data_IF_062291679775
#
_entry.id   IF_062291679775
#
_cell.length_a   1.000
_cell.length_b   1.000
_cell.length_c   1.000
_cell.angle_alpha   90.00
_cell.angle_beta   90.00
_cell.angle_gamma   90.00
#
_symmetry.space_group_name_H-M   'P 1'
#
loop_
_entity.id
_entity.type
_entity.pdbx_description
1 polymer ?
#
# COMPACT_ATOMS: atom_id res chain seq x y z
N UNK A 1 -43.99 31.85 -15.87
CA UNK A 1 -43.29 32.52 -15.66
C UNK A 1 -42.00 32.04 -15.39
N UNK A 2 -40.88 32.28 -16.47
CA UNK A 2 -39.69 31.75 -16.58
C UNK A 2 -38.68 32.22 -15.65
N UNK A 3 -38.47 31.31 -15.04
CA UNK A 3 -37.34 32.02 -14.08
C UNK A 3 -36.00 31.70 -15.01
N UNK A 4 -34.98 32.68 -15.25
CA UNK A 4 -33.98 32.78 -15.84
C UNK A 4 -32.96 32.14 -14.99
N UNK A 5 -32.15 31.30 -15.52
CA UNK A 5 -30.66 30.58 -14.98
C UNK A 5 -29.88 31.92 -15.60
N UNK A 6 -29.43 33.01 -14.39
CA UNK A 6 -28.23 34.17 -14.79
C UNK A 6 -27.06 32.97 -14.35
N UNK A 7 -26.26 33.37 -15.63
CA UNK A 7 -24.89 33.14 -15.69
C UNK A 7 -23.84 33.89 -14.55
N UNK A 8 -22.49 33.15 -13.95
CA UNK A 8 -21.81 33.38 -13.05
C UNK A 8 -20.27 33.00 -13.01
N UNK A 9 -19.93 32.62 -14.62
CA UNK A 9 -18.74 31.84 -15.14
C UNK A 9 -17.73 33.43 -14.87
N UNK A 10 -17.00 33.39 -13.55
CA UNK A 10 -16.58 34.65 -13.59
C UNK A 10 -15.38 34.18 -14.50
N UNK A 11 -14.68 34.49 -15.55
CA UNK A 11 -13.52 34.61 -16.06
C UNK A 11 -12.73 35.25 -15.27
N UNK A 12 -11.82 34.01 -14.31
CA UNK A 12 -10.48 35.16 -13.79
C UNK A 12 -9.72 35.80 -15.01
N UNK A 13 -9.60 37.21 -14.03
CA UNK A 13 -8.31 38.14 -14.39
C UNK A 13 -6.65 36.98 -15.02
N UNK A 14 -6.43 36.77 -16.55
CA UNK A 14 -4.97 36.87 -16.56
C UNK A 14 -4.23 36.94 -16.01
N UNK A 15 -4.13 38.46 -15.75
CA UNK A 15 -3.10 38.44 -14.68
C UNK A 15 -3.13 37.85 -13.24
N UNK A 16 -4.14 37.82 -12.88
CA UNK A 16 -4.68 36.97 -11.42
C UNK A 16 -4.30 35.84 -11.58
N UNK A 17 -4.57 34.66 -12.47
CA UNK A 17 -3.86 33.38 -12.72
C UNK A 17 -2.43 33.75 -12.82
N UNK A 18 -1.94 34.24 -13.23
CA UNK A 18 -0.41 34.39 -13.57
C UNK A 18 0.33 34.49 -12.28
N UNK A 19 -0.71 35.30 -10.88
CA UNK A 19 -0.21 35.87 -9.75
C UNK A 19 0.07 34.32 -8.73
N UNK A 20 -0.99 33.52 -8.53
CA UNK A 20 -1.04 32.05 -8.12
C UNK A 20 -0.25 31.06 -8.39
N UNK A 21 0.65 31.16 -9.77
CA UNK A 21 2.16 30.16 -10.72
C UNK A 21 3.02 31.10 -9.30
N UNK A 22 3.24 32.42 -9.31
CA UNK A 22 4.26 32.96 -8.73
C UNK A 22 4.51 32.79 -7.29
N UNK A 23 2.98 32.82 -6.89
CA UNK A 23 2.65 32.61 -5.13
C UNK A 23 3.07 30.93 -5.27
N UNK A 24 2.86 30.29 -5.38
CA UNK A 24 3.17 28.55 -5.29
C UNK A 24 4.73 28.20 -5.70
N UNK A 25 5.37 29.46 -6.35
CA UNK A 25 6.61 28.74 -6.60
C UNK A 25 7.47 29.36 -5.21
N UNK A 26 6.74 30.53 -5.00
CA UNK A 26 7.56 31.24 -3.79
C UNK A 26 7.60 30.57 -2.52
N UNK A 27 6.32 29.79 -2.19
CA UNK A 27 6.13 28.38 -1.10
C UNK A 27 6.43 27.45 -0.94
N UNK A 28 6.89 27.07 -2.68
CA UNK A 28 7.25 25.71 -2.68
C UNK A 28 9.15 25.88 -2.38
N UNK A 29 9.47 26.97 -2.71
CA UNK A 29 11.00 27.48 -2.90
C UNK A 29 11.37 27.90 -1.32
N UNK A 30 10.30 27.99 -0.10
CA UNK A 30 10.87 28.42 1.00
C UNK A 30 11.86 27.23 1.90
N UNK A 31 11.87 26.05 1.45
CA UNK A 31 12.61 25.12 1.68
C UNK A 31 13.93 25.07 1.93
N UNK A 32 14.38 26.04 0.50
CA UNK A 32 15.58 26.03 -0.04
C UNK A 32 16.64 27.46 0.89
N UNK A 33 17.57 27.06 1.03
CA UNK A 33 18.73 28.01 1.84
C UNK A 33 18.65 29.46 0.97
N UNK A 34 18.58 29.50 -0.31
CA UNK A 34 19.12 30.43 -1.33
C UNK A 34 18.31 29.76 -2.86
N UNK A 35 17.38 31.06 -3.44
CA UNK A 35 16.66 31.15 -4.83
C UNK A 35 18.00 30.51 -5.75
N UNK A 36 19.48 30.87 -6.03
CA UNK A 36 20.51 30.52 -6.62
C UNK A 36 20.74 29.26 -6.45
N UNK A 37 20.71 28.61 -5.25
CA UNK A 37 20.97 27.04 -4.94
C UNK A 37 20.27 25.85 -5.72
N UNK A 38 18.71 26.49 -5.36
CA UNK A 38 17.53 25.78 -5.85
C UNK A 38 17.67 25.94 -7.23
N UNK A 39 17.88 27.31 -8.18
CA UNK A 39 17.82 27.08 -9.60
C UNK A 39 19.17 26.02 -10.16
N UNK A 40 20.39 26.42 -9.28
CA UNK A 40 21.28 25.22 -9.87
C UNK A 40 20.70 23.48 -9.61
N UNK A 41 20.06 22.97 -9.00
CA UNK A 41 19.56 21.81 -8.51
C UNK A 41 18.40 21.82 -9.66
N UNK A 42 17.33 22.31 -9.75
CA UNK A 42 16.20 22.40 -10.76
C UNK A 42 16.97 22.56 -11.70
N UNK A 43 18.02 22.81 -12.61
CA UNK A 43 18.79 23.15 -14.01
C UNK A 43 17.97 24.45 -14.66
N UNK A 44 17.47 25.34 -13.78
CA UNK A 44 17.01 26.63 -14.74
C UNK A 44 17.74 27.73 -14.04
N UNK A 45 17.64 28.68 -15.28
CA UNK A 45 18.18 30.22 -15.48
C UNK A 45 17.80 30.51 -14.62
N UNK A 46 18.27 31.54 -13.51
CA UNK A 46 18.19 32.03 -12.12
C UNK A 46 17.40 33.63 -12.76
N UNK A 47 17.17 34.25 -13.50
CA UNK A 47 16.79 35.16 -14.21
C UNK A 47 15.32 34.59 -14.76
N UNK A 48 15.24 33.52 -15.26
CA UNK A 48 13.64 33.08 -15.65
C UNK A 48 13.08 32.55 -14.52
N UNK A 49 13.89 31.90 -13.77
CA UNK A 49 13.12 31.65 -12.35
C UNK A 49 12.39 32.77 -11.81
N UNK A 50 12.91 33.99 -11.72
CA UNK A 50 12.69 35.06 -11.07
C UNK A 50 11.46 35.67 -11.82
N UNK A 51 11.38 35.50 -13.22
CA UNK A 51 10.22 35.78 -13.82
C UNK A 51 9.11 34.60 -13.79
N UNK A 52 9.50 33.85 -13.61
CA UNK A 52 8.06 32.93 -13.30
C UNK A 52 7.81 33.32 -11.88
N UNK A 53 8.76 33.19 -10.66
CA UNK A 53 8.51 34.27 -8.91
C UNK A 53 7.41 35.43 -9.12
N UNK A 54 8.09 36.05 -10.12
CA UNK A 54 7.42 37.42 -10.38
C UNK A 54 5.92 37.93 -11.02
N UNK A 55 5.22 36.63 -11.88
CA UNK A 55 3.95 36.04 -12.89
C UNK A 55 4.32 36.76 -14.24
N UNK A 56 5.41 37.34 -14.34
CA UNK A 56 5.51 38.00 -15.77
C UNK A 56 5.51 36.77 -17.02
N UNK A 57 5.80 35.72 -16.94
CA UNK A 57 6.16 34.73 -17.24
C UNK A 57 5.47 33.15 -17.21
N UNK A 58 5.12 32.32 -17.81
CA UNK A 58 5.05 31.16 -17.51
C UNK A 58 5.82 29.88 -18.22
N UNK A 59 6.56 29.31 -17.39
CA UNK A 59 7.27 28.37 -18.31
C UNK A 59 6.88 27.37 -18.93
N UNK A 60 7.77 26.68 -20.63
CA UNK A 60 7.15 25.78 -21.48
C UNK A 60 7.05 24.85 -20.81
N UNK A 61 5.93 23.63 -21.70
CA UNK A 61 5.87 22.47 -21.04
C UNK A 61 7.11 21.66 -20.32
N UNK A 62 7.97 21.59 -21.04
CA UNK A 62 9.21 20.74 -20.77
C UNK A 62 9.64 21.34 -19.04
N UNK A 63 10.24 22.86 -19.34
CA UNK A 63 10.28 23.46 -18.18
C UNK A 63 9.36 22.89 -17.01
N UNK A 64 8.09 23.12 -17.22
CA UNK A 64 6.93 22.82 -16.11
C UNK A 64 7.03 21.39 -15.59
N UNK A 65 7.41 20.30 -16.30
CA UNK A 65 7.19 18.71 -16.12
C UNK A 65 8.61 19.29 -15.28
N UNK A 66 10.10 19.79 -15.60
CA UNK A 66 11.11 20.07 -14.79
C UNK A 66 10.53 19.96 -13.23
N UNK A 67 9.90 21.47 -13.45
CA UNK A 67 9.83 21.93 -11.94
C UNK A 67 8.60 21.38 -11.40
N UNK A 68 7.83 20.50 -11.85
CA UNK A 68 6.40 19.87 -11.31
C UNK A 68 7.32 18.60 -10.38
N UNK A 69 8.03 17.83 -11.29
CA UNK A 69 9.19 16.45 -11.10
C UNK A 69 9.56 16.89 -9.73
N UNK A 70 10.51 18.01 -9.28
CA UNK A 70 11.16 17.93 -8.56
C UNK A 70 10.82 18.45 -7.02
N UNK A 71 9.92 19.58 -7.39
CA UNK A 71 8.50 19.88 -6.31
C UNK A 71 7.71 18.64 -6.02
N UNK A 72 7.42 17.67 -6.78
CA UNK A 72 6.61 16.52 -6.51
C UNK A 72 4.83 16.89 -6.31
N UNK A 73 4.76 17.80 -7.51
CA UNK A 73 3.42 18.45 -7.23
C UNK A 73 3.04 17.88 -8.98
N UNK A 74 1.46 18.52 -9.46
CA UNK A 74 1.17 18.61 -10.65
C UNK A 74 1.17 19.44 -11.44
N UNK A 75 0.89 19.72 -12.49
CA UNK A 75 0.75 20.87 -13.56
C UNK A 75 -0.18 21.79 -12.87
N UNK A 76 -1.72 21.53 -12.54
CA UNK A 76 -2.80 22.40 -11.75
C UNK A 76 -1.61 23.65 -11.00
N UNK A 77 -0.78 23.47 -10.50
CA UNK A 77 0.31 24.29 -9.50
C UNK A 77 0.48 25.69 -10.50
N UNK A 78 0.38 26.43 -11.78
CA UNK A 78 -0.27 26.92 -12.65
C UNK A 78 -1.03 28.01 -12.64
N UNK A 79 -2.08 27.42 -12.02
CA UNK A 79 -3.92 27.99 -11.90
C UNK A 79 -4.45 27.60 -10.64
N UNK A 80 -3.71 26.48 -9.97
CA UNK A 80 -4.72 26.52 -8.47
C UNK A 80 -3.13 27.21 -7.21
N UNK A 81 -3.83 27.29 -6.00
CA UNK A 81 -2.49 27.77 -5.17
C UNK A 81 -2.23 25.82 -4.63
N UNK A 82 -0.91 25.77 -4.39
CA UNK A 82 -0.34 24.62 -4.37
C UNK A 82 -1.06 23.89 -3.19
N UNK A 83 -1.26 24.35 -2.07
CA UNK A 83 -2.29 23.61 -0.86
C UNK A 83 -3.41 23.26 -1.21
N UNK A 84 -4.16 24.15 -2.14
CA UNK A 84 -5.44 23.06 -2.69
C UNK A 84 -5.21 21.72 -3.77
N UNK A 85 -3.90 21.72 -4.49
CA UNK A 85 -3.80 20.48 -5.30
C UNK A 85 -2.62 19.65 -4.30
N UNK A 86 -3.73 18.97 -3.73
CA UNK A 86 -3.29 17.97 -3.03
C UNK A 86 -3.37 17.18 -4.49
N UNK A 87 -2.04 15.72 -4.44
CA UNK A 87 -1.92 14.93 -5.68
C UNK A 87 -3.50 13.99 -5.45
N UNK A 88 -4.06 14.14 -6.58
CA UNK A 88 -4.93 13.41 -7.00
C UNK A 88 -5.19 12.13 -6.43
N UNK A 89 -4.74 11.39 -5.37
CA UNK A 89 -4.33 10.47 -4.61
C UNK A 89 -5.54 10.74 -3.41
N UNK A 90 -6.86 11.18 -3.70
CA UNK A 90 -7.83 10.55 -2.56
C UNK A 90 -8.26 9.26 -2.13
N UNK A 91 -7.18 8.84 -1.42
CA UNK A 91 -6.14 7.64 -0.84
C UNK A 91 -7.85 7.69 0.30
N UNK A 92 -8.09 6.91 0.99
CA UNK A 92 -9.33 6.74 1.66
C UNK A 92 -8.85 7.16 3.12
N UNK A 93 -7.18 6.88 3.04
CA UNK A 93 -6.76 7.23 4.80
C UNK A 93 -6.49 8.96 4.51
N UNK A 94 -6.31 9.47 3.68
CA UNK A 94 -5.99 10.66 3.27
C UNK A 94 -7.20 11.57 3.21
N UNK A 95 -8.23 10.96 3.44
CA UNK A 95 -9.72 12.02 3.63
C UNK A 95 -9.56 12.48 5.08
N UNK A 96 -10.19 13.97 4.89
CA UNK A 96 -10.42 14.72 6.61
C UNK A 96 -11.31 14.17 7.44
N UNK A 97 -12.16 13.08 7.33
CA UNK A 97 -12.68 12.41 8.61
C UNK A 97 -12.02 11.31 9.26
N UNK A 98 -11.24 10.80 8.65
CA UNK A 98 -9.91 9.89 9.00
C UNK A 98 -8.80 10.07 9.32
N UNK A 99 -8.20 11.14 8.68
CA UNK A 99 -7.15 11.73 8.17
C UNK A 99 -6.26 12.24 9.68
N UNK A 100 -6.92 12.47 10.10
CA UNK A 100 -5.74 12.47 11.78
C UNK A 100 -5.86 11.23 12.65
N UNK A 101 -6.88 10.09 12.24
CA UNK A 101 -6.60 8.72 13.31
C UNK A 101 -5.91 7.94 12.33
N UNK A 102 -6.07 8.19 10.95
CA UNK A 102 -5.51 6.77 10.47
C UNK A 102 -4.77 6.93 9.03
N UNK A 103 -3.93 8.18 9.31
CA UNK A 103 -3.79 9.05 7.96
C UNK A 103 -1.87 8.41 7.46
N UNK A 104 -0.83 9.45 7.08
CA UNK A 104 -0.13 8.71 6.07
C UNK A 104 0.90 7.97 7.07
N UNK A 105 1.31 8.08 8.50
CA UNK A 105 1.66 7.11 9.39
C UNK A 105 1.62 5.85 9.20
N UNK A 106 -0.10 5.77 9.19
CA UNK A 106 -0.62 4.12 8.91
C UNK A 106 -0.70 3.13 7.53
N UNK A 107 -0.68 3.93 6.47
CA UNK A 107 0.07 3.10 5.33
C UNK A 107 1.60 3.37 5.19
N UNK A 108 2.51 3.78 5.28
CA UNK A 108 4.19 3.87 5.33
C UNK A 108 4.65 2.30 5.88
N UNK A 109 4.45 1.37 5.20
CA UNK A 109 5.49 0.36 5.78
C UNK A 109 7.21 0.41 5.48
N UNK A 110 7.58 0.69 6.13
CA UNK A 110 9.19 0.81 5.82
C UNK A 110 10.02 -0.51 5.68
N UNK A 111 10.96 -1.08 4.37
CA UNK A 111 11.38 -1.98 3.63
C UNK A 111 12.49 -2.94 5.14
N UNK A 112 12.80 -2.08 5.94
CA UNK A 112 13.39 -2.62 6.94
C UNK A 112 12.29 -3.15 7.98
N UNK A 113 11.22 -2.96 8.24
CA UNK A 113 10.04 -3.55 8.89
C UNK A 113 9.09 -4.68 8.31
N UNK A 114 9.14 -4.80 7.05
CA UNK A 114 8.59 -5.35 6.43
C UNK A 114 9.11 -5.49 4.99
N UNK A 115 9.94 -6.36 4.68
CA UNK A 115 11.46 -6.39 3.22
C UNK A 115 9.87 -6.84 2.17
N UNK A 116 10.70 -6.11 0.74
CA UNK A 116 9.21 -6.25 -0.36
C UNK A 116 9.83 -7.94 -0.60
N UNK A 117 9.48 -8.75 -1.44
CA UNK A 117 9.77 -10.30 -2.15
C UNK A 117 8.95 -11.32 -1.68
N UNK A 118 9.35 -12.83 -1.59
CA UNK A 118 8.42 -13.78 -1.87
C UNK A 118 8.49 -13.72 -0.22
N UNK A 119 7.23 -14.23 0.44
CA UNK A 119 7.32 -14.94 1.65
C UNK A 119 6.39 -16.70 1.57
N UNK A 120 7.02 -17.20 1.99
CA UNK A 120 6.31 -18.51 2.40
C UNK A 120 5.19 -18.51 3.78
N UNK A 121 3.83 -18.07 4.03
CA UNK A 121 3.38 -18.18 4.92
C UNK A 121 2.65 -19.47 5.54
N UNK A 122 2.59 -20.08 6.54
CA UNK A 122 1.54 -20.91 7.28
C UNK A 122 0.89 -20.50 8.03
N UNK A 123 -0.58 -21.46 8.44
CA UNK A 123 -1.97 -20.99 8.69
C UNK A 123 -2.47 -22.36 9.02
N UNK A 124 -2.88 -22.41 10.54
CA UNK A 124 -4.01 -23.89 10.42
C UNK A 124 -5.61 -22.96 9.21
N UNK A 125 -5.78 -24.44 8.65
CA UNK A 125 -7.22 -24.20 8.08
C UNK A 125 -8.23 -23.84 8.45
N UNK A 126 -8.74 -22.63 7.92
CA UNK A 126 -10.21 -21.99 8.14
C UNK A 126 -11.43 -22.92 8.24
N UNK A 127 -11.09 -24.16 7.59
CA UNK A 127 -12.16 -25.24 7.54
C UNK A 127 -11.88 -26.60 7.92
N UNK A 128 -11.08 -27.16 7.84
CA UNK A 128 -10.82 -28.05 8.90
C UNK A 128 -9.76 -28.31 9.64
N UNK A 129 -9.90 -28.37 10.98
CA UNK A 129 -9.10 -28.29 12.20
C UNK A 129 -7.79 -29.11 11.99
N UNK A 130 -8.31 -29.96 11.23
CA UNK A 130 -6.36 -31.24 11.12
C UNK A 130 -5.36 -30.67 10.23
N UNK A 131 -6.29 -29.56 9.40
CA UNK A 131 -5.36 -29.31 8.24
C UNK A 131 -4.61 -27.55 8.35
N UNK A 132 -3.88 -27.38 7.87
CA UNK A 132 -2.76 -26.10 7.42
C UNK A 132 -2.88 -25.90 6.32
N UNK A 133 -2.63 -24.82 5.43
CA UNK A 133 -2.66 -24.03 4.14
C UNK A 133 -0.90 -23.37 4.85
N UNK A 134 -0.62 -24.39 3.60
CA UNK A 134 1.15 -23.18 3.17
C UNK A 134 1.31 -22.54 1.76
N UNK A 135 1.35 -21.31 1.77
CA UNK A 135 0.76 -21.13 0.51
C UNK A 135 2.48 -19.98 0.19
N UNK A 136 2.45 -19.42 -1.05
CA UNK A 136 3.41 -18.31 -1.02
C UNK A 136 2.75 -16.86 -1.59
N UNK A 137 3.10 -15.87 -1.12
CA UNK A 137 2.93 -14.32 -1.41
C UNK A 137 3.81 -13.77 -1.63
N UNK A 138 3.73 -12.87 -2.89
CA UNK A 138 4.39 -11.89 -3.04
C UNK A 138 4.29 -9.99 -2.04
N UNK A 139 5.32 -9.81 -1.49
CA UNK A 139 4.95 -8.46 -0.73
C UNK A 139 5.76 -7.74 -1.71
N UNK A 140 4.97 -6.20 -2.16
CA UNK A 140 6.01 -5.27 -2.96
C UNK A 140 5.42 -3.72 -2.50
N UNK A 141 6.20 -2.87 -3.37
CA UNK A 141 5.95 -1.63 -2.64
C UNK A 141 5.41 -0.85 -4.16
N UNK A 142 4.18 0.04 -4.03
CA UNK A 142 3.57 0.62 -5.43
C UNK A 142 3.63 2.25 -4.92
N UNK A 143 3.51 3.27 -5.17
CA UNK A 143 2.97 4.69 -5.06
C UNK A 143 3.50 4.43 -3.82
N UNK A 144 4.13 4.50 -2.94
CA UNK A 144 4.44 4.41 -1.67
C UNK A 144 3.67 3.53 -0.12
N UNK A 145 2.88 2.87 -1.19
CA UNK A 145 2.18 1.77 -0.57
C UNK A 145 2.20 0.47 -0.53
N UNK A 146 2.94 -0.31 0.50
CA UNK A 146 2.43 -1.38 0.85
C UNK A 146 1.70 -2.74 0.34
N UNK A 147 1.89 -3.73 -0.64
CA UNK A 147 0.71 -4.48 -0.83
C UNK A 147 1.57 -5.90 -1.03
N UNK A 148 0.47 -6.98 -0.65
CA UNK A 148 0.24 -8.28 -1.20
C UNK A 148 -0.28 -8.85 -2.47
N UNK A 149 0.19 -9.59 -3.22
CA UNK A 149 -0.48 -10.89 -4.11
C UNK A 149 -0.26 -12.12 -3.87
N UNK A 150 -1.33 -12.79 -3.75
CA UNK A 150 -1.13 -14.38 -3.49
C UNK A 150 -2.00 -15.48 -4.04
N UNK A 151 -1.89 -16.51 -4.32
CA UNK A 151 -2.98 -17.61 -4.62
C UNK A 151 -3.22 -18.72 -3.77
N UNK A 152 -4.63 -18.78 -3.58
CA UNK A 152 -5.54 -19.78 -2.80
C UNK A 152 -4.57 -21.13 -3.39
N UNK A 153 -4.55 -22.45 -2.35
CA UNK A 153 -4.77 -23.50 -2.72
C UNK A 153 -5.48 -24.01 -3.63
N UNK A 154 -5.51 -24.86 -4.67
CA UNK A 154 -6.07 -25.75 -5.99
C UNK A 154 -7.17 -26.84 -5.08
N UNK A 155 -6.77 -26.84 -4.06
CA UNK A 155 -6.99 -27.97 -3.20
C UNK A 155 -8.33 -27.21 -2.47
N UNK A 156 -8.08 -26.45 -1.85
CA UNK A 156 -8.55 -25.41 -1.00
C UNK A 156 -10.12 -25.35 -1.79
N UNK A 157 -9.68 -24.86 -2.80
CA UNK A 157 -10.63 -24.01 -4.31
C UNK A 157 -11.51 -25.65 -4.16
N UNK A 158 -11.44 -26.29 -4.63
CA UNK A 158 -11.94 -27.63 -5.09
C UNK A 158 -12.73 -28.29 -4.20
N UNK A 159 -12.27 -28.07 -2.50
CA UNK A 159 -13.02 -28.32 -1.51
C UNK A 159 -14.44 -27.71 -1.44
N UNK A 160 -14.15 -26.01 -2.01
CA UNK A 160 -15.41 -25.11 -1.56
C UNK A 160 -16.13 -25.23 -3.63
N UNK A 161 -15.82 -26.38 -4.09
CA UNK A 161 -16.70 -26.15 -5.17
C UNK A 161 -16.07 -24.62 -6.31
N UNK A 162 -15.15 -24.02 -5.92
CA UNK A 162 -14.80 -22.89 -6.81
C UNK A 162 -13.55 -23.81 -7.91
N UNK A 163 -13.51 -22.22 -8.73
CA UNK A 163 -12.62 -22.34 -10.14
C UNK A 163 -11.13 -22.15 -9.60
N UNK A 164 -10.38 -23.52 -10.16
CA UNK A 164 -8.92 -23.46 -9.78
C UNK A 164 -8.02 -22.43 -10.71
N UNK A 165 -8.53 -21.72 -11.59
CA UNK A 165 -7.85 -21.24 -12.64
C UNK A 165 -7.37 -19.79 -11.81
N UNK A 166 -6.22 -19.05 -11.95
CA UNK A 166 -5.15 -18.32 -11.75
C UNK A 166 -6.31 -16.77 -11.61
N UNK A 167 -7.03 -16.52 -11.98
CA UNK A 167 -7.72 -15.23 -11.64
C UNK A 167 -8.81 -15.17 -10.74
N UNK A 168 -9.28 -16.91 -10.32
CA UNK A 168 -10.28 -17.25 -8.90
C UNK A 168 -9.56 -17.06 -8.02
N UNK A 169 -8.22 -17.69 -8.19
CA UNK A 169 -7.13 -18.12 -7.03
C UNK A 169 -6.66 -16.72 -6.37
N UNK A 170 -6.63 -15.74 -7.26
CA UNK A 170 -5.85 -14.57 -6.93
C UNK A 170 -6.60 -13.36 -5.87
N UNK A 171 -5.61 -13.56 -5.25
CA UNK A 171 -6.12 -12.75 -4.19
C UNK A 171 -5.15 -11.25 -3.88
N UNK A 172 -5.56 -10.00 -3.36
CA UNK A 172 -4.60 -9.05 -3.10
C UNK A 172 -4.63 -8.39 -2.24
N UNK A 173 -4.21 -7.22 -1.14
CA UNK A 173 -4.18 -6.55 -0.26
C UNK A 173 -3.02 -5.71 0.19
N UNK A 174 -3.63 -4.84 1.03
CA UNK A 174 -2.65 -3.87 1.40
C UNK A 174 -2.60 -4.07 3.05
N UNK A 175 -1.21 -3.78 3.04
CA UNK A 175 -0.36 -3.71 4.42
C UNK A 175 -0.16 -2.43 4.91
N UNK A 176 -0.64 -2.04 6.15
CA UNK A 176 -0.80 -0.90 6.83
C UNK A 176 0.29 -1.12 8.16
N UNK A 177 0.92 -0.20 8.71
CA UNK A 177 1.65 -0.08 9.98
C UNK A 177 1.18 -0.03 11.08
N UNK A 178 1.54 -0.89 12.03
CA UNK A 178 1.02 -0.76 13.34
C UNK A 178 2.15 -0.62 14.59
N UNK A 179 2.19 -0.52 15.82
CA UNK A 179 3.00 0.00 17.06
C UNK A 179 3.59 -1.18 16.91
N UNK A 180 3.60 -2.40 17.04
CA UNK A 180 4.19 -3.63 16.99
C UNK A 180 4.43 -4.38 15.73
N UNK A 181 4.05 -3.96 14.63
CA UNK A 181 4.06 -4.65 12.53
C UNK A 181 3.27 -3.80 11.79
N UNK A 182 3.07 -5.64 11.49
CA UNK A 182 1.87 -4.79 10.54
C UNK A 182 0.30 -5.87 10.65
N UNK A 183 -0.53 -4.79 10.30
CA UNK A 183 -1.78 -5.43 9.63
C UNK A 183 -1.71 -5.41 8.07
N UNK A 184 -2.84 -6.07 7.91
CA UNK A 184 -3.20 -6.46 6.35
C UNK A 184 -4.49 -6.66 6.13
N UNK A 185 -5.25 -5.84 4.86
CA UNK A 185 -6.49 -6.24 4.65
C UNK A 185 -6.77 -6.59 3.23
N UNK A 186 -6.98 -7.93 2.98
CA UNK A 186 -6.50 -9.15 1.93
C UNK A 186 -7.88 -9.77 1.38
N UNK A 187 -8.20 -9.57 0.36
CA UNK A 187 -9.28 -10.19 -0.52
C UNK A 187 -9.33 -10.41 -1.74
N UNK A 188 -9.95 -11.47 -1.80
CA UNK A 188 -10.21 -12.38 -3.75
C UNK A 188 -10.53 -11.40 -4.67
N UNK A 189 -10.50 -11.76 -5.44
CA UNK A 189 -11.34 -11.47 -6.94
C UNK A 189 -12.34 -10.91 -6.86
N UNK A 190 -13.63 -9.77 -6.82
CA UNK A 190 -14.49 -9.71 -6.58
C UNK A 190 -15.60 -9.87 -5.09
N UNK A 191 -14.55 -10.17 -4.46
CA UNK A 191 -14.85 -10.70 -2.60
C UNK A 191 -15.59 -10.01 -2.02
N UNK A 192 -16.86 -10.03 -1.40
CA UNK A 192 -17.09 -8.59 -0.58
C UNK A 192 -16.57 -9.47 0.63
N UNK A 193 -15.89 -10.82 1.04
CA UNK A 193 -15.05 -10.94 2.03
C UNK A 193 -13.86 -10.95 2.22
N UNK A 194 -13.58 -10.08 2.89
CA UNK A 194 -11.85 -9.92 3.25
C UNK A 194 -10.88 -10.83 4.64
N UNK A 195 -9.79 -10.99 4.83
CA UNK A 195 -9.48 -11.55 5.70
C UNK A 195 -8.58 -10.13 6.58
N UNK A 196 -8.46 -9.82 8.04
CA UNK A 196 -7.72 -8.94 8.41
C UNK A 196 -6.58 -9.59 9.13
N UNK A 197 -5.07 -9.26 8.79
CA UNK A 197 -3.68 -10.32 9.66
C UNK A 197 -3.04 -9.05 10.25
N UNK A 198 -2.81 -9.45 11.53
CA UNK A 198 -1.80 -9.09 11.96
C UNK A 198 -0.20 -9.80 12.55
N UNK A 199 0.96 -9.14 11.74
CA UNK A 199 1.97 -9.90 11.92
C UNK A 199 3.14 -8.94 12.42
N UNK A 200 3.59 -9.46 13.68
CA UNK A 200 4.55 -9.12 14.40
C UNK A 200 6.17 -9.91 13.70
N UNK A 201 7.75 -8.98 13.85
CA UNK A 201 8.69 -10.09 13.62
C UNK A 201 9.25 -10.54 14.71
N UNK A 202 9.53 -11.39 14.42
CA UNK A 202 9.93 -12.56 15.52
C UNK A 202 11.36 -12.22 15.65
N UNK A 203 12.13 -12.17 16.89
CA UNK A 203 13.29 -12.42 16.99
C UNK A 203 13.93 -13.79 16.76
N UNK A 204 14.54 -14.40 15.74
CA UNK A 204 15.50 -15.35 15.21
C UNK A 204 16.92 -14.78 13.99
N UNK A 205 17.51 -16.16 14.44
CA UNK A 205 18.94 -15.77 13.89
C UNK A 205 18.89 -15.09 12.47
N UNK A 206 18.09 -15.19 11.41
CA UNK A 206 17.79 -14.86 9.91
C UNK A 206 17.32 -13.35 9.86
N UNK A 207 16.21 -12.93 11.02
CA UNK A 207 15.84 -11.82 11.68
C UNK A 207 14.49 -11.86 10.21
N UNK A 208 13.91 -12.80 9.30
CA UNK A 208 13.25 -13.37 8.68
C UNK A 208 11.62 -14.10 8.62
N UNK A 209 11.42 -14.24 10.17
CA UNK A 209 10.26 -14.45 10.28
C UNK A 209 9.33 -13.35 11.21
N UNK A 210 8.09 -13.57 11.01
CA UNK A 210 7.16 -12.92 11.28
C UNK A 210 5.84 -13.56 11.56
N UNK A 211 5.04 -13.90 13.19
CA UNK A 211 4.25 -13.99 13.40
C UNK A 211 2.86 -13.17 13.73
N UNK A 212 1.48 -13.91 14.31
CA UNK A 212 0.44 -13.30 14.22
C UNK A 212 -1.08 -14.26 13.94
N UNK A 213 -1.50 -13.49 13.47
CA UNK A 213 -3.34 -13.93 13.24
C UNK A 213 -3.75 -13.68 12.14
N UNK A 214 -4.42 -14.69 11.55
CA UNK A 214 -5.68 -14.37 10.55
C UNK A 214 -6.86 -14.12 10.88
N UNK A 215 -8.00 -12.94 10.65
CA UNK A 215 -9.05 -13.51 11.32
C UNK A 215 -10.02 -13.29 9.59
N UNK A 216 -10.81 -14.09 9.74
CA UNK A 216 -12.17 -14.06 8.51
C UNK A 216 -13.34 -13.11 8.76
N UNK A 217 -13.78 -11.97 7.92
CA UNK A 217 -14.99 -11.06 8.35
C UNK A 217 -16.38 -11.49 7.97
N UNK A 218 -16.45 -12.81 8.80
CA UNK A 218 -17.41 -13.74 8.70
C UNK A 218 -18.25 -13.45 9.67
N UNK A 219 -19.66 -14.03 9.97
CA UNK A 219 -20.63 -14.11 10.96
C UNK A 219 -20.09 -15.45 12.18
N UNK A 220 -20.24 -15.59 13.04
CA UNK A 220 -19.91 -16.29 14.33
C UNK A 220 -20.53 -17.88 13.72
N UNK A 221 -20.13 -19.19 13.59
CA UNK A 221 -20.50 -20.31 13.03
C UNK A 221 -19.79 -21.19 14.01
N UNK A 222 -20.91 -21.99 14.27
CA UNK A 222 -20.63 -22.89 15.43
C UNK A 222 -19.48 -24.18 14.82
N UNK A 223 -19.39 -24.21 13.54
CA UNK A 223 -18.13 -25.04 12.32
C UNK A 223 -17.27 -24.11 11.93
N UNK A 224 -15.77 -24.27 12.28
CA UNK A 224 -14.84 -23.57 12.13
C UNK A 224 -14.23 -22.46 12.42
N UNK A 225 -12.93 -22.35 12.42
CA UNK A 225 -12.72 -21.22 13.15
C UNK A 225 -12.56 -19.47 12.37
N UNK A 226 -13.11 -18.74 13.15
CA UNK A 226 -12.94 -17.39 12.98
C UNK A 226 -11.65 -16.49 12.63
N UNK A 227 -10.78 -16.90 13.59
CA UNK A 227 -9.46 -16.44 13.74
C UNK A 227 -8.40 -17.63 13.82
N UNK A 228 -7.23 -17.41 13.34
CA UNK A 228 -5.92 -18.40 13.81
C UNK A 228 -4.18 -18.01 13.66
N UNK A 229 -3.76 -18.18 14.41
CA UNK A 229 -2.71 -17.61 13.92
C UNK A 229 -2.12 -18.02 12.97
N UNK A 230 -1.10 -17.13 12.20
CA UNK A 230 -0.48 -17.21 11.03
C UNK A 230 1.33 -16.80 11.49
N UNK A 231 1.93 -17.41 10.64
CA UNK A 231 3.73 -17.37 10.51
C UNK A 231 3.98 -16.97 8.90
N UNK A 232 4.12 -15.74 8.54
CA UNK A 232 5.73 -15.59 6.98
C UNK A 232 6.75 -15.48 7.47
N UNK A 233 7.41 -16.24 6.47
CA UNK A 233 8.74 -16.43 6.40
C UNK A 233 9.33 -15.89 5.25
N UNK A 234 10.27 -14.69 4.97
CA UNK A 234 10.81 -14.60 3.76
C UNK A 234 12.12 -15.02 3.54
N UNK A 235 11.53 -15.12 2.00
CA UNK A 235 12.54 -16.26 1.41
C UNK A 235 13.11 -15.57 0.36
N UNK A 236 13.08 -14.61 0.13
CA UNK A 236 13.42 -13.73 -1.55
C UNK A 236 14.90 -14.16 -1.51
N UNK A 237 15.43 -14.38 -1.39
CA UNK A 237 16.78 -14.90 -1.42
C UNK A 237 17.17 -16.30 -1.53
N UNK A 238 16.17 -17.16 -1.47
CA UNK A 238 16.01 -18.40 -1.01
C UNK A 238 15.38 -19.24 -2.36
N UNK A 239 16.01 -19.33 -3.43
CA UNK A 239 14.97 -19.70 -4.69
C UNK A 239 14.47 -20.99 -4.63
N UNK A 240 14.91 -21.72 -3.75
CA UNK A 240 15.13 -23.20 -3.27
C UNK A 240 13.85 -23.06 -3.08
N UNK A 241 13.52 -22.65 -1.40
CA UNK A 241 12.62 -22.21 -1.32
C UNK A 241 11.19 -21.92 -1.59
N UNK A 242 11.66 -20.81 -2.52
CA UNK A 242 10.60 -19.92 -3.39
C UNK A 242 10.00 -21.39 -4.39
N UNK A 243 10.45 -22.21 -5.41
CA UNK A 243 10.17 -22.85 -6.19
C UNK A 243 9.47 -24.26 -5.41
N UNK A 244 10.33 -24.83 -4.39
CA UNK A 244 9.44 -25.72 -3.91
C UNK A 244 8.27 -25.21 -2.59
N UNK A 245 7.87 -24.28 -2.31
CA UNK A 245 6.82 -24.10 -1.52
C UNK A 245 5.98 -23.41 -3.05
N UNK A 246 6.33 -23.24 -4.34
CA UNK A 246 5.12 -22.48 -5.06
C UNK A 246 4.43 -23.74 -5.95
N UNK A 247 5.55 -24.87 -6.04
CA UNK A 247 5.00 -26.33 -6.28
C UNK A 247 4.62 -27.02 -5.50
N UNK A 248 4.93 -27.35 -4.06
CA UNK A 248 4.37 -27.94 -3.09
C UNK A 248 3.16 -27.35 -2.00
N UNK A 249 2.97 -26.24 -2.24
CA UNK A 249 2.47 -25.05 -1.57
C UNK A 249 0.69 -25.24 -1.73
N UNK A 250 0.10 -26.32 -0.43
CA UNK A 250 -1.40 -26.58 -0.52
C UNK A 250 -1.86 -26.83 1.12
N UNK A 251 -2.89 -27.61 0.80
CA UNK A 251 -3.46 -28.32 2.21
C UNK A 251 -2.10 -28.86 2.96
N UNK A 252 -1.67 -29.16 3.88
CA UNK A 252 -0.74 -30.26 4.48
C UNK A 252 -1.32 -30.49 5.73
N UNK A 253 -0.79 -31.56 6.35
CA UNK A 253 -0.98 -32.64 7.57
C UNK A 253 0.02 -31.70 8.56
N UNK A 254 -0.20 -32.02 10.08
CA UNK A 254 0.94 -31.19 10.78
C UNK A 254 2.12 -31.54 10.60
N UNK A 255 2.90 -32.64 10.49
CA UNK A 255 3.60 -33.42 10.36
C UNK A 255 4.74 -32.85 9.27
N UNK A 256 3.94 -32.35 8.45
CA UNK A 256 4.64 -31.93 7.19
C UNK A 256 4.90 -30.35 6.81
N UNK A 257 4.91 -30.06 8.05
CA UNK A 257 4.88 -28.94 8.76
C UNK A 257 6.49 -28.31 8.80
N UNK A 258 7.12 -27.41 8.18
CA UNK A 258 8.47 -27.14 8.81
C UNK A 258 8.59 -26.70 10.15
N UNK A 259 9.59 -27.21 10.80
CA UNK A 259 9.66 -27.38 12.38
C UNK A 259 9.30 -26.13 12.94
N UNK A 260 10.66 -25.32 12.48
CA UNK A 260 10.13 -23.76 12.66
C UNK A 260 8.59 -23.08 12.59
N UNK A 261 7.71 -23.34 11.59
CA UNK A 261 6.37 -23.12 11.32
C UNK A 261 5.82 -23.26 12.27
N UNK A 262 5.82 -24.69 12.70
CA UNK A 262 4.91 -25.61 13.71
C UNK A 262 5.02 -24.68 14.99
N UNK A 263 6.17 -24.45 15.57
CA UNK A 263 6.93 -23.87 16.81
C UNK A 263 5.80 -22.56 17.06
N UNK A 264 6.08 -22.10 16.05
CA UNK A 264 5.48 -20.56 16.01
C UNK A 264 3.61 -20.09 15.83
N UNK A 265 3.82 -21.36 15.28
CA UNK A 265 2.04 -21.44 15.42
C UNK A 265 1.29 -21.98 16.58
N UNK A 266 2.00 -22.39 17.33
CA UNK A 266 2.10 -22.61 18.55
C UNK A 266 0.96 -23.91 18.69
N UNK A 267 0.78 -25.08 18.14
CA UNK A 267 -0.27 -25.73 17.90
C UNK A 267 -1.11 -26.67 19.10
N UNK A 268 -0.03 -26.43 20.02
CA UNK A 268 -0.51 -27.00 21.28
C UNK A 268 -1.66 -26.04 22.22
N UNK A 269 -1.69 -24.60 22.17
CA UNK A 269 -2.11 -23.83 23.08
C UNK A 269 -3.31 -23.25 21.81
N UNK A 270 -4.70 -23.12 22.60
CA UNK A 270 -6.01 -22.65 21.91
C UNK A 270 -5.32 -20.41 21.53
N UNK A 271 -5.88 -20.71 20.52
CA UNK A 271 -6.16 -19.64 19.99
C UNK A 271 -6.99 -18.41 21.30
N UNK A 272 -6.43 -17.47 21.72
CA UNK A 272 -7.48 -16.50 22.75
C UNK A 272 -7.57 -15.23 22.32
#
# INVERSE_FOLDING_TARGET
>A
MTTKYGQGTGQMDPAELRSIFGANLRRLSRRYQSVAGLCRELGINRTQFNRYLSGESFPRPDVLYRICGFFGVDARILLEPVEAIQPDNRDLFSHPAVSEFLGHGSVNVAEDEFPSGFYRFSRPSFVNDNQFVVGLVYVFRRDGFCFVRGYEPKEAMRQQGLQTDAASREFRGVFLRQEQGVAALIARHKALTCSFNFLSRVSSYENNFWEGYATRTVRESLNGRRAARMVYEHIQTNQRAIFHTARHGGLTAREDLHPFHAKLLNLDVPFR
#
